data_IF_121807177194
#
_entry.id   IF_121807177194
#
_cell.length_a   1.000
_cell.length_b   1.000
_cell.length_c   1.000
_cell.angle_alpha   90.00
_cell.angle_beta   90.00
_cell.angle_gamma   90.00
#
_symmetry.space_group_name_H-M   'P 1'
#
loop_
_entity.id
_entity.type
_entity.pdbx_description
1 polymer ?
#
# COMPACT_ATOMS: atom_id res chain seq x y z
N UNK A 1 -2.82 -2.82 -7.65
CA UNK A 1 -1.78 -2.13 -7.27
C UNK A 1 -0.55 -2.15 -5.92
N UNK A 2 -1.53 -2.00 -4.77
CA UNK A 2 -0.79 -1.37 -3.72
C UNK A 2 -0.33 -2.84 -3.22
N UNK A 3 -1.02 -3.55 -3.62
CA UNK A 3 -0.13 -4.96 -3.10
C UNK A 3 1.02 -5.32 -3.39
N UNK A 4 0.62 -5.08 -4.51
CA UNK A 4 2.17 -4.84 -5.38
C UNK A 4 3.11 -4.25 -5.58
N UNK A 5 2.82 -2.95 -4.75
CA UNK A 5 4.12 -2.24 -4.18
C UNK A 5 4.62 -2.39 -3.12
N UNK A 6 3.71 -3.37 -2.23
CA UNK A 6 4.01 -3.16 -0.92
C UNK A 6 4.85 -4.82 -1.33
N UNK A 7 4.91 -5.21 -1.63
CA UNK A 7 5.66 -6.76 -2.00
C UNK A 7 7.00 -6.47 -2.35
N UNK A 8 6.62 -5.38 -3.33
CA UNK A 8 8.28 -5.16 -4.27
C UNK A 8 8.71 -4.52 -3.14
N UNK A 9 8.18 -3.56 -2.36
CA UNK A 9 8.95 -2.77 -1.34
C UNK A 9 9.57 -4.22 -0.12
N UNK A 10 8.67 -4.48 -0.01
CA UNK A 10 9.33 -5.87 1.14
C UNK A 10 10.35 -6.98 0.68
N UNK A 11 10.63 -7.66 -0.80
CA UNK A 11 11.35 -8.19 -1.38
C UNK A 11 12.48 -7.59 -1.26
N UNK A 12 12.57 -5.97 -2.03
CA UNK A 12 13.83 -5.17 -1.88
C UNK A 12 14.63 -5.02 -0.02
N UNK A 13 13.35 -4.94 0.58
CA UNK A 13 13.95 -4.96 1.97
C UNK A 13 14.51 -6.28 2.31
N UNK A 14 14.37 -7.43 2.59
CA UNK A 14 14.34 -8.42 2.59
C UNK A 14 15.72 -8.59 1.81
N UNK A 15 15.54 -8.33 0.64
CA UNK A 15 17.02 -9.08 -0.24
C UNK A 15 18.62 -8.07 0.54
N UNK A 16 17.85 -6.48 0.75
CA UNK A 16 19.09 -5.81 1.16
C UNK A 16 19.75 -6.30 2.15
N UNK A 17 18.47 -6.47 3.32
CA UNK A 17 19.18 -7.43 4.50
C UNK A 17 20.11 -8.26 4.59
N UNK A 18 19.51 -9.49 3.66
CA UNK A 18 20.05 -10.76 3.55
C UNK A 18 21.44 -10.47 3.04
N UNK A 19 21.70 -9.30 2.26
CA UNK A 19 23.02 -8.62 1.41
C UNK A 19 23.73 -7.97 2.82
N UNK A 20 23.51 -7.43 3.14
CA UNK A 20 24.01 -6.96 4.37
C UNK A 20 24.37 -7.72 5.92
N UNK A 21 23.52 -9.00 6.00
CA UNK A 21 24.23 -9.69 7.19
C UNK A 21 25.15 -10.45 6.42
N UNK A 22 25.37 -11.05 5.09
CA UNK A 22 26.22 -11.76 4.05
C UNK A 22 27.68 -10.81 4.34
N UNK A 23 27.58 -9.55 4.63
CA UNK A 23 28.70 -8.72 4.05
C UNK A 23 29.36 -8.86 6.01
N UNK A 24 28.16 -8.46 6.91
CA UNK A 24 28.60 -8.73 8.07
C UNK A 24 29.16 -9.93 8.44
N UNK A 25 28.76 -11.07 8.35
CA UNK A 25 29.29 -12.70 8.56
C UNK A 25 30.12 -12.57 7.93
N UNK A 26 30.98 -11.95 6.31
CA UNK A 26 32.10 -12.19 5.72
C UNK A 26 32.84 -11.74 6.65
N UNK A 27 32.69 -10.05 6.76
CA UNK A 27 33.99 -9.13 7.54
C UNK A 27 33.90 -10.04 8.93
N UNK A 28 33.07 -10.76 9.68
CA UNK A 28 33.15 -11.76 10.92
C UNK A 28 34.16 -12.64 10.65
N UNK A 29 34.21 -12.96 9.38
CA UNK A 29 34.75 -14.35 8.72
C UNK A 29 36.14 -14.08 8.44
N UNK A 30 36.24 -13.16 7.63
CA UNK A 30 37.72 -12.60 7.48
C UNK A 30 38.42 -11.79 8.33
N UNK A 31 38.30 -10.86 8.92
CA UNK A 31 38.79 -9.94 9.74
C UNK A 31 38.93 -10.14 11.05
N UNK A 32 38.01 -10.93 12.22
CA UNK A 32 37.91 -11.47 12.98
C UNK A 32 39.40 -12.41 13.51
N UNK A 33 39.88 -13.27 12.33
CA UNK A 33 40.78 -14.08 12.67
C UNK A 33 42.28 -13.05 12.45
N UNK A 34 42.00 -11.93 11.67
CA UNK A 34 43.28 -11.29 11.79
C UNK A 34 43.51 -10.57 12.84
N UNK A 35 42.88 -10.28 13.63
CA UNK A 35 42.58 -9.52 15.05
C UNK A 35 42.73 -10.05 16.47
N UNK A 36 42.36 -11.24 16.48
CA UNK A 36 42.07 -12.69 17.43
C UNK A 36 42.10 -13.66 17.40
N UNK A 37 43.20 -14.56 17.51
CA UNK A 37 43.54 -16.08 17.72
C UNK A 37 41.97 -16.57 17.97
N UNK A 38 41.42 -17.65 16.87
CA UNK A 38 40.29 -18.42 16.91
C UNK A 38 40.56 -19.52 16.76
N UNK A 39 39.35 -20.67 16.89
CA UNK A 39 39.67 -21.96 17.05
C UNK A 39 39.06 -21.73 15.57
N UNK A 40 39.88 -23.22 15.02
CA UNK A 40 39.29 -23.87 13.66
C UNK A 40 37.63 -24.11 13.71
N UNK A 41 36.97 -24.67 14.64
CA UNK A 41 35.75 -24.59 14.68
C UNK A 41 35.00 -22.90 14.50
N UNK A 42 35.05 -22.12 14.96
CA UNK A 42 34.40 -20.86 14.75
C UNK A 42 34.72 -20.17 13.23
N UNK A 43 36.00 -20.16 12.67
CA UNK A 43 36.28 -20.10 11.23
C UNK A 43 35.89 -21.10 10.23
N UNK A 44 35.20 -22.35 10.75
CA UNK A 44 34.11 -23.16 9.78
C UNK A 44 32.77 -22.96 9.68
N UNK A 45 32.47 -22.49 10.92
CA UNK A 45 31.07 -21.82 11.56
C UNK A 45 30.96 -20.71 10.61
N UNK A 46 31.84 -19.58 10.44
CA UNK A 46 31.70 -18.84 9.69
C UNK A 46 31.54 -19.09 8.41
N UNK A 47 32.75 -19.33 7.42
CA UNK A 47 32.60 -20.20 6.21
C UNK A 47 30.82 -20.75 5.74
N UNK A 48 30.56 -21.41 6.81
CA UNK A 48 29.21 -22.76 7.11
C UNK A 48 27.96 -21.54 6.59
N UNK A 49 28.31 -19.99 7.10
CA UNK A 49 27.11 -19.20 7.68
C UNK A 49 27.41 -18.32 5.97
N UNK A 50 28.56 -17.91 5.59
CA UNK A 50 28.69 -17.52 4.43
C UNK A 50 27.96 -17.96 3.21
N UNK A 51 28.49 -19.21 3.03
CA UNK A 51 27.69 -20.14 2.16
C UNK A 51 26.16 -20.49 2.26
N UNK A 52 25.64 -20.09 3.57
CA UNK A 52 24.00 -20.68 3.60
C UNK A 52 23.60 -19.35 3.48
N UNK A 53 24.06 -18.05 4.04
CA UNK A 53 23.35 -16.74 3.58
C UNK A 53 23.53 -16.38 1.77
N UNK A 54 24.70 -16.86 1.32
CA UNK A 54 24.96 -16.88 0.08
C UNK A 54 23.57 -17.34 -0.99
N UNK A 55 23.51 -18.83 -0.56
CA UNK A 55 22.59 -19.43 -0.82
C UNK A 55 20.95 -18.83 -0.46
N UNK A 56 20.31 -18.29 0.50
CA UNK A 56 19.25 -17.67 1.23
C UNK A 56 19.22 -16.31 0.29
N UNK A 57 20.22 -15.59 0.23
CA UNK A 57 20.42 -14.90 -1.07
C UNK A 57 19.50 -14.91 -2.35
N UNK A 58 20.46 -16.06 -2.66
CA UNK A 58 20.15 -16.37 -4.09
C UNK A 58 18.63 -16.81 -4.31
N UNK A 59 17.89 -17.48 -3.10
CA UNK A 59 16.64 -17.91 -3.29
C UNK A 59 15.85 -16.61 -3.26
N UNK A 60 16.00 -15.74 -2.34
CA UNK A 60 15.50 -14.37 -2.39
C UNK A 60 15.18 -14.12 -3.31
N UNK A 61 16.61 -13.55 -4.18
CA UNK A 61 16.74 -13.02 -5.57
C UNK A 61 15.44 -13.88 -6.67
N UNK A 62 15.84 -14.95 -6.59
CA UNK A 62 14.91 -15.67 -7.70
C UNK A 62 13.50 -15.39 -7.98
N UNK A 63 13.07 -14.83 -6.63
CA UNK A 63 11.69 -14.59 -6.60
C UNK A 63 10.04 -15.64 -6.31
N UNK A 64 11.58 -16.85 -6.33
CA UNK A 64 10.70 -17.99 -6.64
C UNK A 64 9.11 -18.59 -5.30
N UNK A 65 9.80 -17.90 -3.98
CA UNK A 65 9.06 -18.16 -3.15
C UNK A 65 8.35 -16.36 -1.96
N UNK A 66 8.12 -15.78 -3.09
CA UNK A 66 7.92 -14.34 -2.55
C UNK A 66 6.99 -14.35 -0.96
N UNK A 67 5.67 -15.13 -0.70
CA UNK A 67 5.64 -15.32 0.25
C UNK A 67 6.27 -15.85 1.62
N UNK A 68 7.29 -16.63 0.94
CA UNK A 68 8.15 -17.23 2.50
C UNK A 68 9.59 -16.57 2.49
N UNK A 69 9.76 -15.43 2.31
CA UNK A 69 11.12 -14.50 2.06
C UNK A 69 11.50 -14.72 3.32
N UNK A 70 10.24 -14.24 4.59
CA UNK A 70 10.79 -13.48 5.67
C UNK A 70 10.88 -14.89 6.50
N UNK A 71 10.21 -15.47 6.52
CA UNK A 71 10.20 -16.88 6.92
C UNK A 71 11.53 -17.68 6.72
N UNK A 72 12.01 -17.77 5.48
CA UNK A 72 13.40 -18.55 5.19
C UNK A 72 14.81 -17.23 5.79
N UNK A 73 14.55 -16.26 5.72
CA UNK A 73 15.66 -15.09 6.17
C UNK A 73 15.77 -15.44 7.88
N UNK A 74 14.54 -15.70 8.58
CA UNK A 74 14.66 -15.70 9.89
C UNK A 74 15.12 -16.85 10.38
N UNK A 75 14.81 -17.40 9.52
CA UNK A 75 14.96 -19.32 9.69
C UNK A 75 16.63 -19.42 9.65
N UNK A 76 17.88 -19.11 8.61
CA UNK A 76 18.46 -18.67 8.01
C UNK A 76 19.73 -17.76 9.28
N UNK A 77 18.72 -16.55 9.97
CA UNK A 77 19.46 -16.31 10.88
C UNK A 77 20.05 -17.30 12.40
N UNK A 78 18.69 -17.55 13.05
CA UNK A 78 18.44 -18.53 13.74
C UNK A 78 19.25 -19.67 13.54
N UNK A 79 19.17 -20.45 12.64
CA UNK A 79 20.12 -21.54 12.18
C UNK A 79 22.10 -21.08 12.19
N UNK A 80 22.04 -20.11 12.24
CA UNK A 80 23.57 -19.57 11.83
C UNK A 80 24.33 -18.66 13.25
N UNK A 81 23.40 -18.47 13.82
CA UNK A 81 23.38 -17.75 15.27
C UNK A 81 23.60 -18.82 16.19
N UNK A 82 22.29 -19.83 16.39
CA UNK A 82 22.29 -20.79 17.57
C UNK A 82 23.70 -21.72 17.71
N UNK A 83 24.00 -22.38 16.52
CA UNK A 83 25.33 -23.43 16.61
C UNK A 83 26.75 -22.47 17.11
N UNK A 84 26.55 -21.10 16.76
CA UNK A 84 27.25 -19.82 17.34
C UNK A 84 27.54 -19.69 18.74
N UNK A 85 26.14 -19.62 19.09
CA UNK A 85 26.11 -19.49 20.53
C UNK A 85 26.85 -20.69 21.23
N UNK A 86 26.16 -22.50 20.67
CA UNK A 86 26.50 -23.47 21.70
C UNK A 86 27.97 -23.32 21.57
N UNK A 87 29.04 -23.19 20.59
CA UNK A 87 30.28 -23.62 20.86
C UNK A 87 30.89 -21.82 21.02
N UNK A 88 30.20 -21.16 22.07
CA UNK A 88 31.02 -19.72 21.94
C UNK A 88 29.82 -19.53 24.22
N UNK A 89 30.35 -20.87 24.48
CA UNK A 89 29.60 -20.57 26.07
C UNK A 89 27.92 -20.47 26.20
N UNK A 90 27.72 -20.50 25.39
CA UNK A 90 25.88 -20.54 25.15
C UNK A 90 25.13 -19.17 25.93
N UNK A 91 24.82 -18.98 26.72
CA UNK A 91 24.32 -17.92 27.75
C UNK A 91 25.06 -16.81 27.30
N UNK A 92 26.66 -17.95 27.78
CA UNK A 92 28.34 -16.65 28.04
C UNK A 92 28.41 -16.34 27.13
N UNK A 93 27.85 -16.40 25.85
CA UNK A 93 28.55 -15.80 24.60
C UNK A 93 28.33 -14.30 24.62
N UNK A 94 29.17 -13.72 23.68
CA UNK A 94 28.94 -12.65 23.36
C UNK A 94 28.22 -12.24 21.97
N UNK A 95 27.68 -13.35 21.32
CA UNK A 95 26.31 -13.50 20.34
C UNK A 95 25.29 -13.51 21.12
N UNK A 96 25.20 -13.67 22.01
CA UNK A 96 23.85 -14.32 22.84
C UNK A 96 22.63 -12.71 23.36
N UNK A 97 23.84 -11.25 22.92
CA UNK A 97 23.50 -9.98 22.69
C UNK A 97 22.19 -9.93 21.93
N UNK A 98 22.41 -10.45 20.59
CA UNK A 98 21.66 -10.51 19.52
C UNK A 98 20.31 -11.86 19.45
N UNK A 99 20.31 -12.28 20.39
CA UNK A 99 18.72 -12.58 20.83
C UNK A 99 17.26 -12.21 20.88
N UNK A 100 17.44 -10.90 21.51
CA UNK A 100 16.13 -10.29 21.58
C UNK A 100 15.93 -9.68 19.91
N UNK A 101 17.29 -9.48 19.01
CA UNK A 101 16.69 -8.77 17.95
C UNK A 101 15.67 -9.85 17.12
N UNK A 102 15.74 -11.32 17.53
CA UNK A 102 14.55 -12.09 15.98
C UNK A 102 13.31 -11.66 16.88
N UNK A 103 12.70 -11.82 17.94
CA UNK A 103 11.24 -11.05 18.40
C UNK A 103 10.63 -10.08 17.69
N UNK A 104 11.75 -9.26 17.44
CA UNK A 104 11.93 -7.92 16.63
C UNK A 104 11.58 -7.98 15.73
N UNK A 105 12.08 -9.11 14.82
CA UNK A 105 12.47 -9.09 13.23
C UNK A 105 11.32 -10.10 12.90
N UNK A 106 11.33 -10.98 13.14
CA UNK A 106 9.83 -11.83 13.30
C UNK A 106 8.50 -11.20 13.76
N UNK A 107 8.09 -9.96 14.51
CA UNK A 107 6.82 -9.25 14.68
C UNK A 107 7.21 -8.58 13.08
N UNK A 108 8.00 -7.82 12.87
CA UNK A 108 7.83 -7.25 11.82
C UNK A 108 7.68 -7.64 10.37
N UNK A 109 8.20 -8.78 9.97
CA UNK A 109 8.22 -9.63 9.07
C UNK A 109 7.22 -10.82 9.00
N UNK A 110 6.93 -11.16 10.26
CA UNK A 110 5.02 -12.91 10.43
C UNK A 110 4.46 -11.69 11.26
N UNK A 111 4.28 -10.97 11.48
CA UNK A 111 3.52 -10.34 12.89
C UNK A 111 3.54 -10.82 14.00
N UNK A 112 2.13 -10.69 15.16
CA UNK A 112 2.35 -11.19 16.13
C UNK A 112 2.65 -12.80 16.77
N UNK A 113 2.03 -13.51 15.68
CA UNK A 113 2.41 -14.66 15.54
C UNK A 113 3.54 -15.29 15.95
N UNK A 114 4.38 -14.82 14.89
CA UNK A 114 5.99 -15.44 14.68
C UNK A 114 6.67 -14.93 15.61
N UNK A 115 6.74 -13.80 16.13
CA UNK A 115 7.01 -12.74 17.27
C UNK A 115 6.69 -13.76 18.61
N UNK A 116 5.36 -14.37 18.56
CA UNK A 116 5.53 -15.35 19.97
C UNK A 116 6.25 -16.51 20.04
N UNK A 117 5.86 -17.07 18.53
CA UNK A 117 6.93 -18.98 18.38
C UNK A 117 7.94 -18.16 18.49
N UNK A 118 8.80 -17.08 17.91
CA UNK A 118 10.27 -17.08 18.29
C UNK A 118 10.30 -16.88 19.87
N UNK A 119 9.38 -16.01 20.28
CA UNK A 119 9.50 -15.79 21.94
C UNK A 119 9.75 -17.03 22.76
N UNK A 120 9.02 -18.50 22.49
CA UNK A 120 8.82 -19.52 23.01
C UNK A 120 9.73 -20.35 22.73
N UNK A 121 10.40 -19.98 21.54
CA UNK A 121 11.45 -21.59 21.23
C UNK A 121 12.73 -20.34 21.82
N UNK A 122 12.95 -19.19 22.09
CA UNK A 122 13.97 -18.64 22.70
C UNK A 122 14.09 -18.74 23.92
N UNK A 123 13.12 -18.56 24.82
CA UNK A 123 12.90 -18.87 26.03
C UNK A 123 13.20 -20.37 26.64
N UNK A 124 13.01 -21.61 25.68
CA UNK A 124 13.38 -22.96 25.87
C UNK A 124 15.07 -22.82 25.51
N UNK A 125 15.42 -22.78 24.66
CA UNK A 125 16.55 -22.56 24.43
C UNK A 125 17.49 -21.93 25.14
N UNK A 126 17.13 -20.42 25.81
CA UNK A 126 18.04 -20.31 26.69
C UNK A 126 17.98 -20.99 28.27
N UNK A 127 16.73 -21.65 28.72
CA UNK A 127 16.41 -22.27 29.52
C UNK A 127 17.27 -23.71 29.37
N UNK A 128 17.17 -24.25 28.38
CA UNK A 128 18.20 -25.23 28.43
C UNK A 128 19.58 -24.72 28.69
N UNK A 129 20.12 -24.35 27.69
CA UNK A 129 21.63 -23.70 27.60
C UNK A 129 21.73 -23.61 29.42
N UNK A 130 20.83 -22.49 29.77
CA UNK A 130 21.21 -22.31 31.25
C UNK A 130 21.57 -23.49 32.27
N UNK A 131 20.92 -24.39 32.07
CA UNK A 131 20.39 -25.69 32.87
C UNK A 131 21.90 -26.82 32.77
N UNK A 132 22.16 -26.79 31.55
CA UNK A 132 23.62 -27.49 30.88
C UNK A 132 24.50 -26.81 30.70
N UNK A 133 24.34 -25.48 30.77
CA UNK A 133 25.96 -24.89 31.00
C UNK A 133 27.49 -25.21 31.20
N UNK A 134 27.25 -26.33 32.48
CA UNK A 134 28.97 -26.73 32.40
C UNK A 134 29.07 -28.02 31.06
N UNK A 135 28.19 -27.93 30.51
CA UNK A 135 28.38 -29.14 29.69
C UNK A 135 28.17 -28.46 28.07
N UNK A 136 28.28 -27.03 27.57
CA UNK A 136 28.37 -26.38 26.61
C UNK A 136 29.97 -26.09 26.39
N UNK A 137 30.64 -26.02 26.21
CA UNK A 137 32.16 -25.97 25.02
C UNK A 137 31.96 -24.51 24.83
N UNK A 138 33.34 -24.12 25.86
CA UNK A 138 33.69 -22.96 25.44
C UNK A 138 34.43 -22.84 24.62
N UNK A 139 34.53 -22.74 23.58
CA UNK A 139 36.13 -22.56 22.63
C UNK A 139 36.85 -21.19 22.69
N UNK A 140 36.31 -20.00 23.71
CA UNK A 140 37.24 -19.10 23.80
C UNK A 140 38.10 -19.19 25.10
N UNK A 141 37.98 -20.39 25.65
CA UNK A 141 38.51 -21.09 27.37
C UNK A 141 38.17 -19.87 28.22
N UNK A 142 36.94 -19.08 28.10
CA UNK A 142 36.37 -18.66 29.48
C UNK A 142 36.10 -19.62 30.40
N UNK A 143 36.79 -19.12 31.41
CA UNK A 143 36.11 -20.55 32.88
C UNK A 143 34.30 -20.20 33.13
N UNK A 144 33.85 -21.37 33.68
CA UNK A 144 31.87 -21.45 33.51
C UNK A 144 32.35 -20.80 35.11
N UNK A 145 31.34 -19.84 34.80
CA UNK A 145 31.05 -18.94 36.29
C UNK A 145 29.37 -19.58 36.39
N UNK A 146 28.82 -20.39 37.15
CA UNK A 146 27.29 -20.66 37.79
C UNK A 146 26.42 -19.44 37.58
N UNK A 147 26.76 -18.92 38.59
CA UNK A 147 25.86 -17.49 39.19
C UNK A 147 26.12 -16.40 37.80
N UNK A 148 27.18 -16.40 37.24
CA UNK A 148 27.14 -15.69 35.96
C UNK A 148 25.84 -16.19 34.96
N UNK A 149 26.22 -17.45 34.93
CA UNK A 149 25.32 -18.22 33.91
C UNK A 149 23.70 -18.10 33.82
N UNK A 150 23.56 -17.81 35.29
CA UNK A 150 21.99 -17.84 35.56
C UNK A 150 21.69 -16.44 35.52
N UNK A 151 22.39 -15.45 36.00
CA UNK A 151 22.70 -13.89 36.00
C UNK A 151 22.24 -13.32 34.29
N UNK A 152 22.86 -13.99 33.47
CA UNK A 152 22.92 -14.06 32.36
C UNK A 152 21.39 -14.21 31.76
N UNK A 153 21.34 -15.43 31.65
CA UNK A 153 19.74 -15.81 31.91
C UNK A 153 18.42 -15.73 31.99
N UNK A 154 18.77 -15.25 32.90
CA UNK A 154 17.45 -14.16 33.17
C UNK A 154 17.26 -12.84 32.41
N UNK A 155 19.04 -12.07 32.60
CA UNK A 155 18.41 -10.75 32.13
C UNK A 155 18.09 -11.35 30.24
N UNK A 156 18.65 -12.34 29.87
CA UNK A 156 18.52 -12.57 28.60
C UNK A 156 16.85 -12.78 28.17
N UNK A 157 16.21 -13.49 29.12
CA UNK A 157 14.80 -13.84 29.13
C UNK A 157 13.68 -12.28 29.42
N UNK A 158 14.45 -11.81 29.77
CA UNK A 158 13.61 -10.33 29.96
C UNK A 158 13.81 -9.89 28.93
N UNK A 159 15.30 -9.85 28.30
CA UNK A 159 15.33 -9.12 27.05
C UNK A 159 14.24 -9.68 25.88
N UNK A 160 14.36 -10.94 25.89
CA UNK A 160 13.49 -11.47 24.72
C UNK A 160 12.16 -11.17 25.03
N UNK A 161 11.35 -10.92 26.36
CA UNK A 161 10.12 -10.60 26.59
C UNK A 161 9.82 -9.51 26.06
N UNK A 162 10.18 -8.66 26.55
CA UNK A 162 10.52 -7.13 26.29
C UNK A 162 10.65 -6.65 24.60
N UNK A 163 11.73 -7.61 23.94
CA UNK A 163 11.85 -7.41 22.57
C UNK A 163 10.60 -7.90 22.01
N UNK A 164 10.08 -9.16 22.35
CA UNK A 164 8.63 -9.65 21.70
C UNK A 164 7.56 -8.39 22.21
N UNK A 165 7.44 -7.81 22.87
CA UNK A 165 7.00 -6.36 23.59
C UNK A 165 7.13 -5.10 22.68
N UNK A 166 7.97 -5.03 22.14
CA UNK A 166 8.17 -3.86 21.58
C UNK A 166 8.22 -4.30 20.72
N UNK A 167 8.48 -5.48 19.63
CA UNK A 167 8.17 -5.87 18.03
C UNK A 167 6.92 -5.62 17.85
N UNK A 168 5.80 -6.21 19.11
CA UNK A 168 4.89 -6.28 18.48
C UNK A 168 3.53 -5.20 18.51
N UNK A 169 4.15 -4.40 19.61
CA UNK A 169 3.97 -3.01 19.58
C UNK A 169 3.98 -1.84 18.87
N UNK A 170 5.17 -1.99 18.28
CA UNK A 170 5.81 -1.22 16.70
C UNK A 170 5.19 -1.89 15.60
N UNK A 171 5.21 -2.99 15.88
CA UNK A 171 4.12 -3.30 14.20
C UNK A 171 2.84 -3.60 14.21
N UNK A 172 2.12 -3.03 15.49
CA UNK A 172 0.60 -2.21 15.57
C UNK A 172 0.98 -0.97 15.35
N UNK A 173 1.40 0.03 15.91
CA UNK A 173 1.63 1.21 15.28
C UNK A 173 1.55 1.76 14.15
N UNK A 174 3.00 1.05 14.02
CA UNK A 174 3.41 0.83 12.05
C UNK A 174 1.77 1.10 10.99
N UNK A 175 1.45 -0.30 11.27
CA UNK A 175 -0.07 -0.41 11.12
C UNK A 175 -1.16 0.31 11.06
N UNK A 176 -1.38 0.94 12.44
CA UNK A 176 -2.67 1.32 12.42
C UNK A 176 -2.27 2.73 12.04
N UNK A 177 -0.92 3.36 11.70
CA UNK A 177 -0.26 4.71 11.13
C UNK A 177 -0.42 5.06 9.43
N UNK A 178 0.05 3.25 8.91
CA UNK A 178 0.00 3.58 7.79
C UNK A 178 -1.51 3.44 7.28
N UNK A 179 -2.71 2.79 8.07
CA UNK A 179 -3.36 2.67 7.54
C UNK A 179 -4.55 4.34 7.60
N UNK A 180 -4.28 4.98 8.70
CA UNK A 180 -4.40 6.51 8.63
C UNK A 180 -3.91 7.26 7.64
N UNK A 181 -2.92 7.72 7.25
CA UNK A 181 -2.10 7.68 6.37
C UNK A 181 -2.57 7.21 4.84
N UNK A 182 -3.33 6.35 4.75
CA UNK A 182 -3.81 5.52 3.20
C UNK A 182 -5.26 6.55 3.28
N UNK A 183 -6.07 6.03 4.35
CA UNK A 183 -7.49 6.91 4.10
C UNK A 183 -7.32 8.26 4.20
N UNK A 184 -6.48 8.66 5.05
CA UNK A 184 -6.17 10.37 4.22
C UNK A 184 -5.59 10.87 2.81
N UNK A 185 -5.10 9.95 2.32
CA UNK A 185 -4.45 9.76 0.96
C UNK A 185 -5.45 9.64 0.10
N UNK A 186 -6.33 9.04 0.63
CA UNK A 186 -7.49 8.51 -0.38
C UNK A 186 -8.97 9.22 -0.54
N UNK A 187 -9.18 9.42 0.99
CA UNK A 187 -10.53 9.99 1.23
C UNK A 187 -10.60 11.43 1.39
N UNK A 188 -11.51 12.43 1.00
CA UNK A 188 -12.07 13.48 1.23
C UNK A 188 -12.30 13.96 2.53
N UNK A 189 -11.49 14.53 2.94
CA UNK A 189 -11.93 14.76 4.59
C UNK A 189 -13.43 15.41 5.11
N UNK A 190 -13.73 16.39 4.02
CA UNK A 190 -15.20 16.90 4.37
C UNK A 190 -16.76 15.67 4.25
N UNK A 191 -16.29 14.82 3.28
CA UNK A 191 -17.55 14.08 2.80
C UNK A 191 -16.67 12.65 3.55
N UNK A 192 -15.88 12.21 3.61
CA UNK A 192 -15.36 11.06 3.79
C UNK A 192 -15.57 9.76 2.67
N UNK A 193 -16.06 10.72 1.50
CA UNK A 193 -16.14 9.76 -0.04
C UNK A 193 -14.57 9.72 -0.61
N UNK A 194 -14.26 8.76 -1.41
CA UNK A 194 -12.75 8.57 -1.99
C UNK A 194 -12.76 10.09 -2.59
N UNK A 195 -11.59 10.74 -2.42
CA UNK A 195 -10.74 11.60 -3.26
C UNK A 195 -10.65 10.90 -4.88
N UNK A 196 -10.22 12.01 -5.72
CA UNK A 196 -9.34 11.95 -6.79
C UNK A 196 -8.91 10.35 -7.21
N UNK A 197 -8.15 10.60 -5.85
CA UNK A 197 -6.75 9.40 -6.05
C UNK A 197 -7.58 8.25 -5.19
N UNK A 198 -8.35 7.95 -4.53
CA UNK A 198 -9.29 6.73 -4.29
C UNK A 198 -10.25 6.54 -5.46
N UNK A 199 -11.05 7.65 -5.85
CA UNK A 199 -11.68 6.69 -7.49
C UNK A 199 -10.94 6.56 -8.15
N UNK A 200 -9.71 6.95 -8.77
CA UNK A 200 -9.05 6.46 -9.56
C UNK A 200 -8.31 5.10 -9.39
N UNK A 201 -8.14 4.87 -8.08
CA UNK A 201 -7.60 2.93 -7.63
C UNK A 201 -8.48 2.90 -7.47
N UNK A 202 -10.23 2.71 -7.31
CA UNK A 202 -11.24 2.00 -7.19
C UNK A 202 -11.60 1.63 -8.55
N UNK A 203 -11.48 2.53 -9.38
CA UNK A 203 -12.25 2.20 -10.84
C UNK A 203 -11.23 0.93 -11.26
N UNK A 204 -10.09 1.31 -11.47
CA UNK A 204 -8.87 0.82 -11.98
C UNK A 204 -8.89 -0.64 -11.28
N UNK A 205 -9.12 -0.87 -10.07
CA UNK A 205 -9.61 -2.42 -9.41
C UNK A 205 -10.79 -3.15 -9.72
N UNK A 206 -11.87 -1.95 -10.04
CA UNK A 206 -13.54 -3.08 -10.92
C UNK A 206 -12.94 -3.26 -12.26
N UNK A 207 -12.14 -2.31 -13.02
CA UNK A 207 -12.02 -2.81 -14.14
C UNK A 207 -11.26 -4.25 -14.78
N UNK A 208 -9.90 -4.34 -14.12
CA UNK A 208 -9.20 -5.61 -13.28
C UNK A 208 -10.58 -6.55 -12.91
N UNK A 209 -11.60 -6.18 -12.22
CA UNK A 209 -12.17 -7.43 -12.34
C UNK A 209 -13.47 -7.68 -13.44
N UNK A 210 -14.01 -6.62 -14.25
CA UNK A 210 -14.45 -6.48 -15.37
C UNK A 210 -13.59 -7.75 -16.19
N UNK A 211 -12.50 -6.93 -16.31
CA UNK A 211 -11.86 -8.37 -17.47
C UNK A 211 -11.87 -9.47 -17.04
N UNK A 212 -11.15 -9.80 -15.66
CA UNK A 212 -11.43 -11.60 -15.31
C UNK A 212 -12.41 -12.25 -15.20
N UNK A 213 -13.72 -11.27 -14.80
CA UNK A 213 -15.16 -12.31 -15.07
C UNK A 213 -15.84 -11.92 -16.16
N UNK A 214 -15.44 -10.50 -17.20
CA UNK A 214 -16.57 -10.59 -18.20
C UNK A 214 -17.81 -9.99 -17.76
N UNK A 215 -18.16 -9.05 -16.38
CA UNK A 215 -19.09 -8.25 -15.83
C UNK A 215 -19.15 -7.20 -16.39
N UNK A 216 -20.39 -6.88 -16.88
CA UNK A 216 -20.59 -4.82 -17.01
C UNK A 216 -20.25 -3.97 -15.81
N UNK A 217 -19.46 -2.84 -16.17
CA UNK A 217 -19.27 -1.98 -15.07
C UNK A 217 -19.86 -0.45 -15.73
N UNK A 218 -20.60 -0.16 -14.77
CA UNK A 218 -21.05 1.24 -15.23
C UNK A 218 -20.63 2.04 -14.19
N UNK A 219 -20.82 3.61 -14.43
CA UNK A 219 -20.10 4.83 -13.67
C UNK A 219 -21.35 5.80 -14.21
N UNK A 220 -21.84 5.90 -12.68
CA UNK A 220 -22.82 7.56 -13.17
C UNK A 220 -21.72 8.74 -11.89
N UNK A 221 -21.76 9.51 -13.52
CA UNK A 221 -21.39 11.18 -12.75
C UNK A 221 -22.49 11.75 -12.20
N UNK A 222 -22.84 12.08 -10.96
CA UNK A 222 -23.82 13.12 -10.29
C UNK A 222 -22.58 14.54 -9.85
N UNK A 223 -22.71 15.74 -10.47
CA UNK A 223 -22.62 17.26 -9.95
C UNK A 223 -23.82 17.50 -8.62
N UNK A 224 -23.40 17.12 -7.80
CA UNK A 224 -24.40 17.63 -6.22
C UNK A 224 -24.18 19.24 -5.74
N UNK A 225 -23.35 20.06 -6.83
CA UNK A 225 -23.52 21.93 -5.87
C UNK A 225 -23.93 21.78 -6.83
N UNK A 226 -25.08 23.30 -5.93
CA UNK A 226 -25.55 24.87 -5.75
C UNK A 226 -26.44 24.80 -7.60
N UNK A 227 -27.48 24.38 -7.02
CA UNK A 227 -28.64 24.70 -8.43
C UNK A 227 -28.65 26.07 -8.37
N UNK A 228 -27.61 27.14 -9.13
CA UNK A 228 -27.93 28.47 -9.33
C UNK A 228 -29.59 28.48 -9.17
N UNK A 229 -29.87 30.07 -9.02
CA UNK A 229 -31.53 30.27 -8.96
C UNK A 229 -31.15 31.62 -9.88
N UNK A 230 -32.30 31.49 -10.99
CA UNK A 230 -31.92 32.98 -11.92
C UNK A 230 -33.16 33.07 -11.52
N UNK A 231 -33.44 34.66 -11.25
CA UNK A 231 -34.68 35.00 -10.81
C UNK A 231 -36.12 34.57 -9.29
N UNK A 232 -34.82 33.93 -8.68
CA UNK A 232 -35.24 32.68 -7.32
C UNK A 232 -36.14 31.54 -7.74
N UNK A 233 -36.08 31.14 -9.51
CA UNK A 233 -35.85 29.89 -9.77
C UNK A 233 -34.89 29.06 -10.14
N UNK A 234 -35.18 27.79 -9.71
CA UNK A 234 -34.07 26.90 -10.56
C UNK A 234 -34.69 26.83 -12.21
N UNK A 235 -33.02 26.52 -12.96
CA UNK A 235 -32.94 26.26 -13.99
C UNK A 235 -32.51 25.52 -14.78
N UNK A 236 -32.69 24.30 -15.81
CA UNK A 236 -32.33 23.68 -16.34
C UNK A 236 -32.22 23.59 -18.09
N UNK A 237 -31.04 23.57 -18.67
CA UNK A 237 -31.56 23.04 -20.15
C UNK A 237 -32.00 22.05 -20.48
N UNK A 238 -33.13 21.85 -21.29
CA UNK A 238 -33.74 20.51 -21.39
C UNK A 238 -34.38 20.41 -23.19
N UNK A 239 -34.30 19.36 -23.45
CA UNK A 239 -34.10 19.05 -25.07
C UNK A 239 -35.46 17.89 -25.75
N UNK A 240 -37.01 18.71 -25.32
CA UNK A 240 -38.18 17.94 -25.25
C UNK A 240 -37.72 17.88 -27.17
N UNK A 241 -38.49 17.02 -27.43
CA UNK A 241 -38.70 16.55 -28.96
C UNK A 241 -39.94 16.30 -29.16
N UNK A 242 -40.77 17.53 -29.83
CA UNK A 242 -41.93 17.48 -30.79
C UNK A 242 -41.92 17.63 -32.23
N UNK A 243 -43.00 17.50 -32.87
CA UNK A 243 -43.04 17.86 -34.24
C UNK A 243 -42.86 19.08 -34.53
N UNK A 244 -43.16 20.20 -33.50
CA UNK A 244 -42.90 21.93 -33.93
C UNK A 244 -41.62 22.37 -33.73
N UNK A 245 -41.00 21.59 -32.73
CA UNK A 245 -39.83 21.95 -32.10
C UNK A 245 -38.83 20.94 -31.97
N UNK A 246 -38.46 20.11 -33.50
CA UNK A 246 -37.40 19.50 -33.50
C UNK A 246 -36.11 19.42 -33.23
N UNK A 247 -35.87 18.75 -32.20
CA UNK A 247 -34.00 18.66 -31.59
C UNK A 247 -33.45 20.27 -30.96
N UNK A 248 -34.26 20.90 -30.69
CA UNK A 248 -33.77 22.32 -30.30
C UNK A 248 -33.34 22.47 -28.77
N UNK A 249 -32.83 23.29 -27.86
CA UNK A 249 -32.31 23.66 -26.80
C UNK A 249 -33.43 24.28 -25.57
N UNK A 250 -34.01 23.61 -24.87
CA UNK A 250 -34.91 24.29 -24.18
C UNK A 250 -34.32 24.92 -23.20
N UNK A 251 -35.05 25.79 -22.33
CA UNK A 251 -34.82 26.19 -20.93
C UNK A 251 -35.95 25.94 -19.95
N UNK A 252 -36.44 25.31 -18.91
CA UNK A 252 -37.22 25.25 -17.64
C UNK A 252 -36.80 25.80 -16.55
N UNK A 253 -37.85 26.40 -16.15
CA UNK A 253 -37.65 26.97 -14.53
C UNK A 253 -38.85 26.07 -13.97
N UNK A 254 -37.78 26.00 -12.44
CA UNK A 254 -38.68 25.35 -11.26
C UNK A 254 -38.31 26.13 -10.14
N UNK A 255 -39.50 26.55 -8.93
CA UNK A 255 -39.39 27.37 -7.66
C UNK A 255 -38.74 26.19 -6.62
N UNK A 256 -38.46 24.62 -7.10
CA UNK A 256 -38.53 23.73 -6.09
C UNK A 256 -37.46 21.93 -6.59
N UNK A 257 -37.27 22.82 -7.61
CA UNK A 257 -36.42 21.09 -8.34
C UNK A 257 -37.42 20.08 -8.54
N UNK A 258 -38.78 19.55 -8.29
CA UNK A 258 -39.58 18.99 -8.50
C UNK A 258 -40.65 19.80 -9.51
N UNK A 259 -41.03 20.56 -9.65
CA UNK A 259 -41.84 21.25 -10.52
C UNK A 259 -41.11 21.65 -11.51
N UNK A 260 -41.50 21.26 -12.66
CA UNK A 260 -40.62 22.42 -14.12
C UNK A 260 -41.73 22.60 -14.89
N UNK A 261 -41.50 24.01 -15.27
CA UNK A 261 -42.30 24.77 -16.28
C UNK A 261 -42.08 26.14 -16.96
N UNK A 262 -42.92 26.49 -17.33
CA UNK A 262 -42.11 28.05 -18.38
C UNK A 262 -41.30 27.50 -19.66
N UNK A 263 -41.66 26.63 -19.76
CA UNK A 263 -40.49 26.24 -21.12
C UNK A 263 -40.38 26.85 -22.38
N UNK A 264 -39.33 27.54 -22.66
CA UNK A 264 -39.08 28.02 -23.88
C UNK A 264 -37.76 27.68 -24.70
N UNK A 265 -38.08 27.49 -26.01
CA UNK A 265 -37.24 27.43 -26.89
C UNK A 265 -35.68 28.45 -26.69
N UNK A 266 -34.48 28.17 -26.25
CA UNK A 266 -33.01 28.85 -26.11
C UNK A 266 -32.67 29.02 -27.56
N UNK A 267 -32.42 27.69 -27.97
CA UNK A 267 -31.37 27.52 -29.42
C UNK A 267 -32.28 26.24 -30.65
N UNK A 268 -32.14 26.79 -31.82
CA UNK A 268 -32.38 25.73 -32.73
C UNK A 268 -31.79 24.98 -33.39
N UNK A 269 -31.93 24.18 -34.48
CA UNK A 269 -30.82 23.81 -35.36
C UNK A 269 -30.83 25.09 -36.66
N UNK A 270 -29.72 25.07 -36.99
CA UNK A 270 -29.78 26.56 -37.89
C UNK A 270 -29.37 25.72 -39.52
N UNK A 271 -29.94 25.77 -40.05
CA UNK A 271 -30.24 25.39 -41.82
C UNK A 271 -28.96 26.00 -42.20
N UNK A 272 -27.90 24.54 -42.90
CA UNK A 272 -27.14 25.06 -43.67
C UNK A 272 -25.45 25.41 -42.92
N UNK A 273 -25.28 24.72 -41.49
CA UNK A 273 -24.82 24.84 -40.39
C UNK A 273 -24.03 23.62 -39.90
N UNK A 274 -23.12 23.72 -39.03
CA UNK A 274 -22.58 22.42 -38.74
C UNK A 274 -23.47 21.54 -37.88
N UNK A 275 -24.10 22.03 -37.15
CA UNK A 275 -25.15 21.75 -36.38
C UNK A 275 -26.67 21.35 -36.45
N UNK A 276 -27.08 21.67 -38.10
CA UNK A 276 -28.69 21.44 -38.69
C UNK A 276 -29.32 20.19 -38.65
N UNK A 277 -28.90 19.18 -38.28
CA UNK A 277 -29.85 18.03 -37.84
C UNK A 277 -30.30 18.29 -36.60
N UNK A 278 -29.40 18.43 -35.16
CA UNK A 278 -29.79 18.17 -34.09
C UNK A 278 -28.89 18.90 -33.16
N UNK A 279 -29.19 19.79 -32.03
CA UNK A 279 -28.64 20.12 -31.09
C UNK A 279 -28.65 19.84 -29.62
N UNK A 280 -27.84 19.67 -28.81
CA UNK A 280 -28.63 19.47 -27.70
C UNK A 280 -27.62 19.75 -26.46
N UNK A 281 -27.90 20.11 -25.19
CA UNK A 281 -27.41 20.84 -24.19
C UNK A 281 -26.10 19.35 -23.94
N UNK A 282 -24.85 19.59 -23.21
CA UNK A 282 -23.63 19.33 -22.99
C UNK A 282 -24.04 19.39 -21.06
N UNK A 283 -22.60 20.06 -20.84
CA UNK A 283 -22.38 20.07 -19.76
C UNK A 283 -23.32 21.02 -18.71
N UNK A 284 -23.67 21.33 -17.75
CA UNK A 284 -24.02 22.69 -16.70
C UNK A 284 -23.43 23.86 -17.22
N UNK A 285 -24.01 24.79 -17.41
CA UNK A 285 -23.40 25.85 -17.90
C UNK A 285 -22.95 26.70 -17.44
N UNK A 286 -21.71 26.95 -17.29
CA UNK A 286 -21.01 27.89 -16.35
C UNK A 286 -21.06 29.15 -16.62
N UNK A 287 -21.31 30.14 -15.60
CA UNK A 287 -21.48 31.74 -15.03
C UNK A 287 -20.18 32.08 -15.40
N UNK A 288 -20.00 33.43 -16.33
CA UNK A 288 -18.95 33.94 -16.52
C UNK A 288 -19.23 35.32 -16.08
N UNK A 289 -18.60 36.30 -16.36
CA UNK A 289 -18.86 37.63 -16.22
C UNK A 289 -19.57 38.67 -17.42
N UNK A 290 -19.34 37.52 -18.34
CA UNK A 290 -19.78 37.83 -19.72
C UNK A 290 -21.46 37.41 -20.12
N UNK A 291 -21.86 36.33 -19.42
CA UNK A 291 -22.72 35.61 -19.58
C UNK A 291 -22.62 34.08 -19.10
N UNK A 292 -23.58 33.03 -19.56
CA UNK A 292 -23.87 31.66 -19.11
C UNK A 292 -23.11 30.69 -20.13
N UNK A 293 -22.18 30.58 -20.13
CA UNK A 293 -21.43 29.76 -21.26
C UNK A 293 -21.73 28.24 -21.03
N UNK A 294 -22.48 27.90 -22.03
CA UNK A 294 -23.19 26.74 -22.35
C UNK A 294 -22.45 25.62 -23.79
N UNK A 295 -21.66 24.50 -23.31
CA UNK A 295 -20.65 23.48 -24.18
C UNK A 295 -22.15 22.90 -24.79
N UNK A 296 -22.26 22.79 -25.67
CA UNK A 296 -23.56 21.99 -26.28
C UNK A 296 -22.80 21.21 -27.39
N UNK A 297 -23.71 19.96 -27.75
CA UNK A 297 -23.23 19.50 -28.73
C UNK A 297 -24.34 19.55 -29.94
N UNK A 298 -23.47 19.69 -31.13
CA UNK A 298 -24.34 19.57 -32.27
C UNK A 298 -24.26 18.86 -33.31
N UNK A 299 -24.81 18.32 -34.54
CA UNK A 299 -24.88 17.17 -34.89
C UNK A 299 -25.45 17.26 -36.65
N UNK A 300 -24.41 17.03 -37.68
CA UNK A 300 -24.45 17.40 -39.26
C UNK A 300 -24.62 15.78 -39.47
N UNK A 301 -25.57 15.55 -40.78
CA UNK A 301 -25.82 14.55 -41.27
C UNK A 301 -25.04 14.17 -42.38
N UNK A 302 -24.23 13.09 -42.97
CA UNK A 302 -22.78 13.03 -43.74
C UNK A 302 -24.09 11.84 -44.49
N UNK A 303 -23.21 11.38 -45.58
CA UNK A 303 -23.91 10.34 -46.61
C UNK A 303 -23.32 8.69 -45.51
N UNK A 304 -22.53 8.99 -44.35
CA UNK A 304 -22.23 7.66 -43.83
C UNK A 304 -22.71 7.54 -42.25
N UNK A 305 -23.72 8.39 -42.00
CA UNK A 305 -24.42 8.64 -40.62
C UNK A 305 -24.61 10.50 -39.96
N UNK A 306 -24.06 10.27 -38.84
CA UNK A 306 -24.42 11.32 -38.12
C UNK A 306 -23.06 11.65 -37.32
N UNK A 307 -22.17 12.98 -37.46
CA UNK A 307 -21.11 13.55 -37.02
C UNK A 307 -21.88 14.38 -35.43
N UNK A 308 -21.10 14.49 -34.49
CA UNK A 308 -21.49 14.75 -33.42
C UNK A 308 -19.80 16.16 -33.06
N UNK A 309 -20.36 17.61 -33.14
CA UNK A 309 -19.26 17.86 -32.71
C UNK A 309 -19.84 19.08 -31.58
N UNK A 310 -18.61 19.55 -30.54
CA UNK A 310 -18.80 20.52 -29.95
C UNK A 310 -18.79 21.84 -29.96
N UNK A 311 -19.66 22.55 -29.89
CA UNK A 311 -20.16 23.96 -30.03
C UNK A 311 -20.45 24.73 -28.66
N UNK A 312 -20.33 26.13 -28.40
CA UNK A 312 -20.07 26.58 -27.23
C UNK A 312 -21.17 27.91 -27.51
N UNK A 313 -22.08 28.33 -26.64
CA UNK A 313 -23.16 29.42 -26.95
C UNK A 313 -23.00 30.28 -25.64
N UNK A 314 -23.11 31.73 -25.50
CA UNK A 314 -22.84 32.57 -24.71
C UNK A 314 -24.63 33.17 -24.53
N UNK A 315 -25.29 33.07 -23.63
CA UNK A 315 -26.65 33.35 -23.03
C UNK A 315 -26.28 34.38 -21.70
N UNK A 316 -27.35 35.55 -21.57
CA UNK A 316 -27.26 36.75 -20.63
C UNK A 316 -27.84 36.08 -19.35
N UNK A 317 -26.67 36.49 -18.83
CA UNK A 317 -27.18 36.24 -17.02
C UNK A 317 -28.22 36.21 -16.49
N UNK A 318 -29.26 36.98 -16.78
CA UNK A 318 -30.45 37.57 -16.05
C UNK A 318 -31.73 37.16 -16.86
N UNK A 319 -31.49 36.36 -18.39
CA UNK A 319 -32.63 36.06 -19.28
C UNK A 319 -31.73 35.33 -20.14
N UNK A 320 -31.14 33.85 -19.84
CA UNK A 320 -30.34 33.17 -20.73
C UNK A 320 -31.58 32.34 -21.53
#
# INVERSE_FOLDING_TARGET
MADNYNRSFNHRLILRLTGISLIFITIGTVVRPLLVDMSLAFTLLGIMNIVMFSFTYFVIRTERYPQWESLILLTATLVGVIPLLAISGGVNSQFSYLLPLFPIMAALFGGKQAALSVCVVLFFLVTLAAMNGQLISDFTDEPYHHQKTISRSFWLIISIVSSTYFGVFFQSRYYEVNQKLQQQATQDPMTGLLNRRGFNNEVSRQLDTVERENIPLSIVLIDIDFFKKINDKYVKLDRPHSDISPWAIWISYSPDLRHWGDSRVVMKPVKYHWDEMKIGPGAVPIRTEKGWLNIYHGVFPTMDGSVYRLGVALHKLEDP
#
